data_IF_287303323453
#
_entry.id   IF_287303323453
#
_cell.length_a   1.000
_cell.length_b   1.000
_cell.length_c   1.000
_cell.angle_alpha   90.00
_cell.angle_beta   90.00
_cell.angle_gamma   90.00
#
_symmetry.space_group_name_H-M   'P 1'
#
loop_
_entity.id
_entity.type
_entity.pdbx_description
1 polymer ?
#
# COMPACT_ATOMS: atom_id res chain seq x y z
N UNK A 1 -27.94 20.32 7.78
CA UNK A 1 -27.00 19.26 8.43
C UNK A 1 -27.17 18.50 7.52
N UNK A 2 -25.90 18.06 6.80
CA UNK A 2 -24.87 17.08 7.51
C UNK A 2 -23.87 17.99 6.57
N UNK A 3 -23.07 19.52 6.97
CA UNK A 3 -21.62 19.13 6.51
C UNK A 3 -20.58 18.50 6.56
N UNK A 4 -19.60 17.38 6.01
CA UNK A 4 -19.69 16.40 6.36
C UNK A 4 -17.52 17.02 5.98
N UNK A 5 -17.90 18.18 6.96
CA UNK A 5 -15.91 19.07 6.76
C UNK A 5 -14.91 17.80 7.48
N UNK A 6 -14.76 16.80 6.96
CA UNK A 6 -13.62 16.15 7.13
C UNK A 6 -12.56 16.99 6.74
N UNK A 7 -11.64 17.63 7.33
CA UNK A 7 -10.86 18.42 6.24
C UNK A 7 -9.84 17.03 6.77
N UNK A 8 -8.96 17.09 5.44
CA UNK A 8 -8.43 15.59 5.34
C UNK A 8 -7.10 16.02 6.10
N UNK A 9 -6.80 16.32 7.30
CA UNK A 9 -5.83 16.73 8.14
C UNK A 9 -5.29 15.41 8.57
N UNK A 10 -4.18 14.71 7.35
CA UNK A 10 -3.42 13.96 7.84
C UNK A 10 -3.84 12.76 7.59
N UNK A 11 -4.83 12.33 6.93
CA UNK A 11 -5.04 10.67 6.93
C UNK A 11 -3.92 10.24 6.51
N UNK A 12 -3.13 9.45 6.96
CA UNK A 12 -2.21 8.61 6.71
C UNK A 12 -3.12 7.39 5.99
N UNK A 13 -3.19 7.40 5.08
CA UNK A 13 -3.92 6.55 4.42
C UNK A 13 -2.77 5.01 4.07
N UNK A 14 -3.40 4.21 5.46
CA UNK A 14 -2.10 2.91 5.16
C UNK A 14 -2.37 2.39 3.68
N UNK A 15 -1.21 2.33 3.54
CA UNK A 15 -1.25 1.22 2.38
C UNK A 15 -2.20 -0.17 1.85
N UNK A 16 -2.69 0.11 1.37
CA UNK A 16 -3.78 -0.85 1.05
C UNK A 16 -3.18 -2.01 -0.07
N UNK A 17 -2.97 -3.04 -0.09
CA UNK A 17 -3.12 -3.79 -1.26
C UNK A 17 -3.89 -3.46 -2.59
N UNK A 18 -3.10 -3.62 -3.74
CA UNK A 18 -4.04 -3.52 -5.06
C UNK A 18 -4.43 -4.72 -5.49
N UNK A 19 -3.89 -5.75 -4.61
CA UNK A 19 -4.45 -6.93 -5.68
C UNK A 19 -5.61 -7.60 -5.00
N UNK A 20 -5.54 -7.11 -3.58
CA UNK A 20 -6.55 -7.59 -2.83
C UNK A 20 -7.09 -6.62 -1.80
N UNK A 21 -8.20 -7.51 -1.44
CA UNK A 21 -9.02 -6.27 -0.61
C UNK A 21 -8.53 -6.39 0.79
N UNK A 22 -7.35 -7.15 1.08
CA UNK A 22 -6.82 -7.72 2.48
C UNK A 22 -5.99 -6.01 2.58
N UNK A 23 -5.59 -5.78 4.04
CA UNK A 23 -4.83 -4.66 4.42
C UNK A 23 -3.65 -5.45 4.56
N UNK A 24 -2.63 -4.77 3.90
CA UNK A 24 -0.98 -5.10 4.20
C UNK A 24 -0.32 -5.58 5.52
N UNK A 25 -0.06 -6.96 5.93
CA UNK A 25 0.48 -7.09 7.27
C UNK A 25 2.01 -7.07 6.84
N UNK A 26 2.79 -6.76 7.64
CA UNK A 26 4.09 -6.66 8.05
C UNK A 26 5.26 -6.14 6.63
N UNK A 27 4.77 -6.41 5.48
CA UNK A 27 6.06 -5.29 4.06
C UNK A 27 4.77 -4.80 3.49
N UNK A 28 5.33 -3.87 3.04
CA UNK A 28 4.21 -3.12 1.95
C UNK A 28 5.54 -3.41 0.53
N UNK A 29 4.90 -3.88 -0.71
CA UNK A 29 5.49 -3.96 -1.89
C UNK A 29 5.32 -2.67 -2.89
N UNK A 30 6.05 -1.69 -2.96
CA UNK A 30 6.19 -0.48 -3.87
C UNK A 30 6.51 -0.45 -5.14
N UNK A 31 5.96 -0.67 -6.63
CA UNK A 31 6.97 -0.74 -7.86
C UNK A 31 7.07 0.68 -7.78
N UNK A 32 8.35 0.64 -8.37
CA UNK A 32 8.68 2.00 -8.84
C UNK A 32 8.52 2.57 -10.40
N UNK A 33 8.15 1.63 -11.25
CA UNK A 33 7.42 1.59 -12.50
C UNK A 33 5.86 2.36 -12.49
N UNK A 34 5.29 1.55 -11.40
CA UNK A 34 3.94 1.77 -11.44
C UNK A 34 3.38 2.54 -10.23
N UNK A 35 3.14 3.99 -10.68
CA UNK A 35 2.72 4.97 -9.64
C UNK A 35 1.42 4.77 -8.73
N UNK A 36 1.39 4.75 -7.69
CA UNK A 36 0.69 4.04 -6.82
C UNK A 36 0.34 2.81 -6.03
N UNK A 37 1.20 2.10 -6.73
CA UNK A 37 1.07 0.37 -6.96
C UNK A 37 1.36 -0.09 -5.55
N UNK A 38 1.12 -0.38 -4.28
CA UNK A 38 1.34 -1.23 -3.66
C UNK A 38 0.77 -2.49 -3.44
N UNK A 39 1.71 -3.59 -3.07
CA UNK A 39 1.42 -5.12 -2.63
C UNK A 39 1.64 -5.40 -1.51
N UNK A 40 0.84 -6.66 -0.70
CA UNK A 40 1.10 -7.07 0.38
C UNK A 40 1.94 -8.71 -0.04
N UNK A 41 2.93 -8.57 0.87
CA UNK A 41 4.02 -10.02 0.60
C UNK A 41 3.05 -11.11 0.18
N UNK A 42 1.71 -11.36 0.36
CA UNK A 42 1.29 -12.69 -0.34
C UNK A 42 1.08 -12.21 -2.03
N UNK A 43 0.49 -11.28 -2.31
CA UNK A 43 0.02 -10.59 -3.47
C UNK A 43 1.52 -10.53 -4.77
N UNK A 44 2.68 -10.17 -3.71
CA UNK A 44 3.70 -9.46 -4.48
C UNK A 44 4.61 -11.77 -4.57
N UNK A 45 4.36 -12.68 -3.83
CA UNK A 45 5.37 -13.73 -4.19
C UNK A 45 3.76 -14.57 -5.05
N UNK A 46 2.40 -14.18 -5.44
CA UNK A 46 1.73 -14.51 -6.42
C UNK A 46 2.07 -14.06 -7.53
N UNK A 47 3.03 -13.19 -7.95
CA UNK A 47 3.37 -12.95 -9.37
C UNK A 47 2.49 -12.08 -10.42
N UNK A 48 1.59 -11.57 -9.31
CA UNK A 48 0.13 -10.96 -9.45
C UNK A 48 0.41 -9.84 -10.38
N UNK A 49 1.23 -8.82 -10.37
CA UNK A 49 2.23 -7.99 -10.81
C UNK A 49 3.22 -8.61 -11.94
N UNK A 50 3.87 -7.73 -12.72
CA UNK A 50 4.81 -7.93 -13.53
C UNK A 50 6.18 -8.26 -12.63
N UNK A 51 6.72 -9.67 -13.05
CA UNK A 51 8.25 -9.86 -12.11
C UNK A 51 9.56 -9.20 -12.67
N UNK A 52 8.82 -8.19 -14.04
CA UNK A 52 10.30 -7.58 -14.52
C UNK A 52 10.42 -6.48 -13.90
N UNK A 53 9.78 -5.80 -12.99
CA UNK A 53 9.19 -4.59 -12.30
C UNK A 53 9.99 -4.41 -10.82
N UNK A 54 11.41 -3.38 -10.87
CA UNK A 54 11.50 -3.26 -9.34
C UNK A 54 10.59 -2.97 -8.19
N UNK A 55 10.77 -3.95 -7.33
CA UNK A 55 9.88 -3.01 -6.05
C UNK A 55 11.01 -2.74 -4.85
N UNK A 56 10.03 -1.46 -3.96
CA UNK A 56 10.92 -0.94 -3.55
C UNK A 56 10.22 -1.63 -1.90
N UNK A 57 10.54 -2.38 -0.82
CA UNK A 57 10.03 -3.08 0.43
C UNK A 57 10.28 -1.79 1.58
N UNK A 58 9.14 -1.57 2.01
CA UNK A 58 8.79 -0.72 3.50
C UNK A 58 7.95 -1.54 4.53
N UNK A 59 8.53 -1.37 5.37
CA UNK A 59 8.79 -2.09 6.94
C UNK A 59 6.84 -1.09 7.56
N UNK A 60 6.30 -1.82 7.90
CA UNK A 60 4.70 -0.86 8.27
C UNK A 60 5.09 -0.58 9.75
N UNK A 61 5.81 -1.18 10.15
CA UNK A 61 6.17 -0.74 11.64
C UNK A 61 6.70 0.41 11.52
N UNK A 62 7.04 1.02 10.59
CA UNK A 62 8.15 2.62 10.15
C UNK A 62 6.24 3.31 10.54
N UNK A 63 5.32 3.70 10.57
CA UNK A 63 4.15 4.16 10.48
C UNK A 63 3.30 4.53 11.78
N UNK A 64 4.11 4.27 12.63
CA UNK A 64 3.85 4.55 13.94
C UNK A 64 4.52 5.47 14.87
N UNK A 65 5.04 6.34 14.20
CA UNK A 65 6.32 7.46 14.49
C UNK A 65 5.51 8.90 14.96
#
# INVERSE_FOLDING_TARGET
MHVFDNIQCGAFHLPSCNDCEGGITGFIWRCTLCFGLSLCTSCYMSDLHGTSHPFIRYETHLYNG
#
